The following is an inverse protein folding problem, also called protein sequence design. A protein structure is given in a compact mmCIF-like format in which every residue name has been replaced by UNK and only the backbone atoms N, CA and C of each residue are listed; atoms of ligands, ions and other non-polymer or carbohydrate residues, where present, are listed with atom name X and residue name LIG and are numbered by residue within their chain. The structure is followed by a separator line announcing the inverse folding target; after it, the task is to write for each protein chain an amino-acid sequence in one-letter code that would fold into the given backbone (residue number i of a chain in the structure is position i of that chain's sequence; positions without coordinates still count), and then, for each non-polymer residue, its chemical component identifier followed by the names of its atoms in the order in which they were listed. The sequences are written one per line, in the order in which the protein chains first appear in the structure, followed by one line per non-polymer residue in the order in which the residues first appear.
data_IF_203033860036
#
_entry.id   IF_203033860036
#
_cell.length_a   1.000
_cell.length_b   1.000
_cell.length_c   1.000
_cell.angle_alpha   90.00
_cell.angle_beta   90.00
_cell.angle_gamma   90.00
#
_symmetry.space_group_name_H-M   'P 1'
#
loop_
_entity.id
_entity.type
_entity.pdbx_description
1 polymer ?
#
# COMPACT_ATOMS: atom_id res chain seq x y z
N UNK A 1 13.15 8.09 -18.09
CA UNK A 1 13.72 6.85 -17.43
C UNK A 1 12.44 6.32 -16.39
N UNK A 2 12.01 7.05 -15.50
CA UNK A 2 11.13 6.02 -14.48
C UNK A 2 10.14 6.19 -15.15
N UNK A 3 9.68 6.49 -15.96
CA UNK A 3 8.41 6.40 -16.75
C UNK A 3 8.59 4.83 -17.69
N UNK A 4 7.58 4.56 -17.67
CA UNK A 4 8.32 2.98 -18.41
C UNK A 4 8.48 2.20 -17.51
N UNK A 5 8.67 2.13 -16.21
CA UNK A 5 9.30 1.39 -15.21
C UNK A 5 8.36 0.03 -15.40
N UNK A 6 7.36 0.06 -15.25
CA UNK A 6 6.08 -1.09 -15.45
C UNK A 6 5.88 -1.69 -16.65
N UNK A 7 6.53 -1.06 -17.82
CA UNK A 7 6.48 -1.75 -18.77
C UNK A 7 7.95 -2.33 -19.26
N UNK A 8 8.80 -1.95 -18.57
CA UNK A 8 10.30 -2.65 -18.53
C UNK A 8 10.39 -3.67 -17.76
N UNK A 9 9.71 -3.68 -16.98
CA UNK A 9 9.90 -5.18 -15.56
C UNK A 9 8.45 -6.03 -16.26
N UNK A 10 7.56 -5.32 -16.83
CA UNK A 10 6.79 -6.11 -17.78
C UNK A 10 5.63 -6.70 -16.54
N UNK A 11 5.48 -8.30 -16.71
CA UNK A 11 4.27 -8.59 -15.40
C UNK A 11 5.12 -9.23 -13.32
N UNK A 12 6.25 -9.20 -13.94
CA UNK A 12 6.39 -9.00 -12.64
C UNK A 12 6.19 -7.83 -11.78
N UNK A 13 6.40 -6.79 -12.21
CA UNK A 13 5.84 -5.38 -12.05
C UNK A 13 4.57 -5.48 -11.56
N UNK A 14 3.51 -5.76 -12.19
CA UNK A 14 1.95 -5.83 -11.86
C UNK A 14 1.83 -7.52 -11.22
N UNK A 15 2.28 -8.28 -11.12
CA UNK A 15 2.29 -9.44 -10.35
C UNK A 15 2.78 -9.25 -8.78
N UNK A 16 3.87 -8.00 -8.77
CA UNK A 16 4.27 -7.62 -7.17
C UNK A 16 2.61 -7.01 -6.50
N UNK A 17 2.32 -6.06 -7.28
CA UNK A 17 1.10 -5.02 -6.97
C UNK A 17 -0.19 -6.02 -6.97
N UNK A 18 -0.22 -7.18 -7.56
CA UNK A 18 -0.99 -7.59 -7.57
C UNK A 18 -1.19 -8.88 -6.21
N UNK A 19 -0.02 -9.31 -6.05
CA UNK A 19 0.04 -9.68 -4.65
C UNK A 19 -0.30 -9.22 -3.20
N UNK A 20 0.31 -7.75 -3.31
CA UNK A 20 -0.61 -6.57 -2.33
C UNK A 20 -1.60 -6.36 -2.27
N UNK A 21 -2.24 -6.57 -3.18
CA UNK A 21 -3.92 -6.32 -3.54
C UNK A 21 -4.21 -7.25 -2.61
N UNK A 22 -4.51 -9.00 -3.54
CA UNK A 22 -4.56 -9.94 -2.68
C UNK A 22 -4.46 -10.50 -1.19
N UNK A 23 -3.70 -9.51 -0.18
CA UNK A 23 -3.33 -9.54 0.97
C UNK A 23 -4.20 -8.61 1.45
N UNK A 24 -4.87 -8.23 0.65
CA UNK A 24 -6.10 -6.89 1.61
C UNK A 24 -5.04 -5.19 1.38
N UNK A 25 -5.00 -5.08 0.49
CA UNK A 25 -3.78 -3.45 0.53
C UNK A 25 -4.86 -2.97 -0.55
N UNK A 26 -5.29 -1.97 -0.69
CA UNK A 26 -5.85 -1.25 -1.42
C UNK A 26 -4.96 -1.22 -2.94
N UNK A 27 -5.76 -1.67 -3.81
CA UNK A 27 -5.45 -1.56 -5.26
C UNK A 27 -4.24 -0.32 -5.65
N UNK A 28 -4.89 0.86 -5.02
CA UNK A 28 -4.14 1.86 -5.83
C UNK A 28 -2.38 2.35 -4.54
N UNK A 29 -3.12 1.67 -3.58
CA UNK A 29 -2.18 1.70 -2.70
C UNK A 29 -0.67 0.80 -3.12
N UNK A 30 -1.25 -0.58 -3.57
CA UNK A 30 -0.37 -1.38 -3.89
C UNK A 30 0.43 -0.90 -5.12
N UNK A 31 0.31 -0.46 -6.21
CA UNK A 31 0.50 -0.36 -7.42
C UNK A 31 1.66 1.52 -6.86
N UNK A 32 1.12 2.33 -5.99
CA UNK A 32 2.29 3.14 -5.35
C UNK A 32 3.58 2.82 -4.41
N UNK A 33 3.16 2.01 -3.71
CA UNK A 33 4.33 1.04 -2.99
C UNK A 33 5.53 0.24 -4.23
N UNK A 34 4.36 -0.43 -5.27
CA UNK A 34 5.08 -1.01 -6.37
C UNK A 34 6.24 0.13 -7.18
N UNK A 35 5.68 1.32 -7.84
CA UNK A 35 6.25 2.19 -8.27
C UNK A 35 7.26 2.68 -7.11
N UNK A 36 7.20 2.99 -6.14
CA UNK A 36 7.93 3.48 -4.99
C UNK A 36 9.57 2.95 -4.42
N UNK A 37 8.84 1.22 -4.69
CA UNK A 37 9.91 0.43 -4.43
C UNK A 37 10.44 0.05 -6.09
N UNK A 38 10.15 0.46 -6.94
CA UNK A 38 11.50 -0.13 -8.16
C UNK A 38 12.10 1.46 -7.99
N UNK A 39 11.16 2.49 -8.01
CA UNK A 39 12.03 3.99 -8.51
C UNK A 39 12.68 4.55 -7.61
N UNK A 40 12.66 4.64 -6.52
CA UNK A 40 13.11 5.27 -5.50
C UNK A 40 12.53 6.72 -5.46
N UNK A 41 13.49 7.64 -4.91
CA UNK A 41 12.77 8.92 -4.94
C UNK A 41 12.62 9.55 -6.31
N UNK A 42 10.86 10.09 -6.15
CA UNK A 42 10.22 10.40 -7.25
C UNK A 42 9.36 11.67 -6.49
N UNK A 43 9.08 12.80 -7.50
CA UNK A 43 8.32 13.70 -7.40
C UNK A 43 7.02 13.26 -7.75
N UNK A 44 5.74 14.43 -7.42
CA UNK A 44 4.35 14.20 -7.95
C UNK A 44 4.33 13.59 -9.05
N UNK A 45 4.92 14.37 -10.11
CA UNK A 45 4.95 14.02 -11.62
C UNK A 45 5.49 12.72 -12.12
N UNK A 46 6.62 12.32 -11.60
CA UNK A 46 7.32 10.82 -11.44
C UNK A 46 6.03 9.87 -11.19
N UNK A 47 5.63 10.38 -9.94
CA UNK A 47 4.61 9.21 -9.08
C UNK A 47 3.26 9.01 -10.74
N UNK A 48 3.02 10.30 -10.81
CA UNK A 48 1.47 10.09 -12.12
C UNK A 48 1.91 9.81 -12.96
N UNK A 49 3.34 9.70 -13.92
CA UNK A 49 3.70 8.97 -14.94
C UNK A 49 4.24 7.46 -15.21
N UNK A 50 4.91 7.31 -14.10
CA UNK A 50 5.10 5.64 -13.73
C UNK A 50 4.38 4.70 -13.12
N UNK A 51 3.50 5.45 -12.14
CA UNK A 51 2.46 4.34 -11.27
C UNK A 51 1.47 4.18 -12.49
N UNK A 52 1.29 5.18 -13.46
CA UNK A 52 -0.33 5.20 -14.09
C UNK A 52 -1.57 5.80 -13.52
N UNK A 53 -1.14 5.73 -12.40
CA UNK A 53 -2.42 6.60 -11.63
C UNK A 53 -2.56 8.07 -11.65
N UNK A 54 -4.27 8.26 -11.42
CA UNK A 54 -4.39 10.32 -11.41
C UNK A 54 -3.95 10.58 -10.00
N UNK A 55 -3.71 12.58 -10.53
CA UNK A 55 -3.37 13.34 -8.79
C UNK A 55 -4.35 12.55 -8.01
N UNK A 56 -6.10 12.52 -7.97
CA UNK A 56 -6.94 12.35 -7.34
C UNK A 56 -6.49 10.59 -6.52
N UNK A 57 -6.08 9.98 -7.44
CA UNK A 57 -5.53 8.54 -6.99
C UNK A 57 -4.52 8.57 -6.06
N UNK A 58 -3.56 9.22 -6.77
CA UNK A 58 -2.18 9.55 -5.89
C UNK A 58 -2.40 9.87 -4.65
N UNK A 59 -3.37 11.08 -4.28
CA UNK A 59 -3.45 12.06 -3.16
C UNK A 59 -4.48 10.43 -2.47
N UNK A 60 -4.89 10.74 -2.54
CA UNK A 60 -5.79 9.31 -1.87
C UNK A 60 -5.03 8.04 -1.25
N UNK A 61 -4.11 6.99 -1.95
CA UNK A 61 -3.02 6.81 -1.48
C UNK A 61 -1.69 6.67 -0.57
N UNK A 62 -1.58 8.08 -0.72
CA UNK A 62 -0.41 8.40 -0.14
C UNK A 62 -1.15 8.97 1.28
N UNK A 63 -2.54 8.85 1.63
CA UNK A 63 -3.07 9.16 2.94
C UNK A 63 -2.69 8.14 3.20
N UNK A 64 -2.78 7.01 3.00
CA UNK A 64 -2.95 5.65 3.44
C UNK A 64 -1.37 5.39 4.27
N UNK A 65 -0.20 5.86 3.03
CA UNK A 65 0.68 5.30 2.87
C UNK A 65 1.53 6.35 4.30
N UNK A 66 1.27 7.52 4.41
CA UNK A 66 1.38 8.59 5.37
C UNK A 66 0.67 7.96 6.92
N UNK A 67 -0.71 7.15 7.05
CA UNK A 67 -0.71 6.76 8.61
C UNK A 67 -0.17 5.44 8.62
N UNK A 68 0.24 4.51 7.47
CA UNK A 68 1.16 3.53 7.91
C UNK A 68 2.51 4.04 8.20
N UNK A 69 2.93 5.06 8.47
CA UNK A 69 4.66 6.07 7.87
C UNK A 69 5.33 4.99 7.31
N UNK A 70 4.82 4.68 6.51
CA UNK A 70 5.64 3.93 5.08
C UNK A 70 5.91 4.87 3.86
N UNK A 71 5.95 5.91 4.13
CA UNK A 71 6.26 6.87 3.27
C UNK A 71 7.25 8.11 3.84
N UNK A 72 8.32 8.92 3.62
CA UNK A 72 8.46 9.81 4.09
C UNK A 72 8.46 11.13 2.88
N UNK A 73 8.25 11.98 3.18
CA UNK A 73 8.04 13.57 1.68
C UNK A 73 9.41 14.68 2.46
N UNK A 74 9.42 15.17 1.59
CA UNK A 74 10.30 16.43 1.74
C UNK A 74 10.05 17.26 0.58
N UNK A 75 10.59 18.65 0.88
CA UNK A 75 10.75 19.94 -0.49
C UNK A 75 12.11 20.37 -0.97
N UNK A 76 12.38 20.03 -2.28
CA UNK A 76 13.30 20.05 -3.01
C UNK A 76 13.33 21.55 -3.52
N UNK A 77 14.19 22.52 -3.03
CA UNK A 77 13.74 23.88 -4.30
C UNK A 77 14.38 24.01 -5.40
N UNK A 78 13.96 24.06 -6.49
CA UNK A 78 13.85 24.28 -7.99
C UNK A 78 15.67 25.38 -8.30
N UNK A 79 16.87 24.19 -8.86
CA UNK A 79 17.76 24.46 -9.02
C UNK A 79 17.65 25.88 -9.91
N UNK A 80 16.90 26.43 -10.55
CA UNK A 80 16.62 27.28 -11.52
C UNK A 80 15.80 28.83 -10.71
N UNK A 81 15.40 28.71 -8.96
CA UNK A 81 15.12 29.63 -8.70
C UNK A 81 13.96 30.21 -9.12
N UNK A 82 12.88 29.55 -9.96
CA UNK A 82 11.74 29.89 -10.47
C UNK A 82 10.72 28.94 -10.14
N UNK A 83 9.66 29.07 -9.55
CA UNK A 83 8.65 28.05 -8.98
C UNK A 83 8.75 27.65 -7.89
N UNK A 84 7.94 27.24 -7.87
CA UNK A 84 7.34 26.08 -6.30
C UNK A 84 8.53 24.80 -5.77
N UNK A 85 9.05 24.82 -4.75
CA UNK A 85 9.71 23.57 -4.36
C UNK A 85 8.65 22.46 -4.71
N UNK A 86 9.32 21.40 -5.28
CA UNK A 86 8.76 20.02 -5.52
C UNK A 86 9.00 18.89 -4.51
N UNK A 87 8.01 18.29 -4.63
CA UNK A 87 7.62 17.37 -3.20
C UNK A 87 8.78 16.46 -3.72
N UNK A 88 9.31 15.51 -2.92
CA UNK A 88 10.25 14.40 -2.98
C UNK A 88 9.68 13.34 -2.48
N UNK A 89 8.90 11.87 -2.59
CA UNK A 89 8.60 10.88 -1.74
C UNK A 89 9.36 9.92 -2.35
N UNK A 90 9.37 9.01 -1.13
CA UNK A 90 10.43 7.65 -1.24
C UNK A 90 10.19 6.63 0.37
N UNK A 91 9.79 5.26 -0.22
CA UNK A 91 9.38 4.74 1.30
C UNK A 91 10.33 4.72 1.90
N UNK A 92 9.55 4.85 3.21
CA UNK A 92 10.32 5.00 4.89
C UNK A 92 11.48 4.11 5.29
N UNK A 93 11.11 2.90 5.01
CA UNK A 93 11.59 1.46 5.33
C UNK A 93 12.10 1.00 4.18
N UNK A 94 13.07 -0.08 3.76
CA UNK A 94 13.00 -0.94 2.91
C UNK A 94 11.55 -1.93 2.98
N UNK A 95 11.51 -2.58 1.48
CA UNK A 95 9.96 -3.18 1.01
C UNK A 95 10.24 -4.14 1.95
N UNK A 96 10.98 -4.69 2.06
CA UNK A 96 10.66 -5.91 3.13
C UNK A 96 10.09 -5.60 4.44
N UNK A 97 10.39 -4.84 4.95
CA UNK A 97 9.96 -4.19 6.19
C UNK A 97 8.27 -3.71 6.24
N UNK A 98 7.95 -3.67 5.21
CA UNK A 98 6.33 -3.00 4.46
C UNK A 98 5.90 -4.19 4.58
N UNK A 99 6.49 -5.45 3.76
CA UNK A 99 5.53 -6.31 3.54
C UNK A 99 5.68 -7.41 4.96
N UNK A 100 6.82 -7.56 5.82
CA UNK A 100 6.47 -7.83 7.12
C UNK A 100 6.04 -7.24 7.85
N UNK A 101 5.05 -6.06 7.78
CA UNK A 101 3.98 -5.35 8.47
C UNK A 101 2.72 -5.84 8.14
N UNK A 102 2.57 -5.77 6.40
CA UNK A 102 1.39 -6.54 6.34
C UNK A 102 1.58 -7.98 6.24
N UNK A 103 2.37 -9.05 6.47
CA UNK A 103 2.35 -10.32 7.01
C UNK A 103 1.94 -10.12 8.94
N UNK A 104 2.22 -9.40 9.10
CA UNK A 104 1.80 -9.50 10.86
C UNK A 104 0.46 -8.97 11.12
N UNK A 105 -0.15 -8.11 10.13
CA UNK A 105 -1.44 -7.28 10.23
C UNK A 105 -2.51 -8.96 9.58
N UNK A 106 -1.94 -9.52 8.95
CA UNK A 106 -2.66 -10.25 8.12
C UNK A 106 -2.78 -11.71 9.51
N UNK A 107 -1.73 -12.14 10.00
CA UNK A 107 -1.48 -12.84 10.90
C UNK A 107 -2.67 -12.39 12.23
N UNK A 108 -2.36 -11.46 12.82
CA UNK A 108 -3.01 -10.99 13.75
C UNK A 108 -4.67 -11.10 13.64
N UNK A 109 -4.92 -10.76 12.10
CA UNK A 109 -6.50 -10.50 11.82
C UNK A 109 -7.34 -12.14 11.80
N UNK A 110 -6.11 -12.69 10.96
CA UNK A 110 -6.54 -14.32 10.77
C UNK A 110 -6.88 -14.83 12.39
N UNK A 111 -6.19 -14.23 13.14
CA UNK A 111 -6.40 -15.40 15.04
C UNK A 111 -7.68 -14.29 14.94
N UNK A 112 -7.91 -13.13 15.06
CA UNK A 112 -9.47 -12.65 15.22
C UNK A 112 -10.37 -13.43 14.69
N UNK A 113 -10.30 -13.68 13.25
CA UNK A 113 -11.18 -14.30 13.07
C UNK A 113 -11.80 -15.54 13.52
N UNK A 114 -10.16 -16.53 13.55
CA UNK A 114 -10.66 -17.82 14.01
C UNK A 114 -11.12 -17.97 15.35
N UNK A 115 -10.87 -16.69 16.01
CA UNK A 115 -11.46 -16.56 17.54
C UNK A 115 -13.00 -16.27 17.17
N UNK A 116 -13.53 -15.51 16.42
CA UNK A 116 -15.00 -14.90 16.60
C UNK A 116 -15.58 -15.91 15.60
N UNK A 117 -14.89 -17.01 14.98
CA UNK A 117 -15.40 -18.24 14.28
C UNK A 117 -15.83 -18.86 16.04
N UNK A 118 -15.16 -19.22 16.72
CA UNK A 118 -15.13 -20.11 17.67
C UNK A 118 -16.22 -19.72 18.50
N UNK A 119 -16.25 -18.61 18.64
CA UNK A 119 -17.54 -17.84 19.91
C UNK A 119 -18.98 -18.09 19.17
N UNK A 120 -19.05 -17.93 17.69
CA UNK A 120 -20.68 -17.95 16.91
C UNK A 120 -20.52 -19.99 17.19
N UNK A 121 -19.55 -20.90 17.40
CA UNK A 121 -19.86 -22.08 17.57
C UNK A 121 -20.57 -22.21 19.23
N UNK A 122 -19.42 -21.38 19.50
CA UNK A 122 -19.74 -22.25 21.25
C UNK A 122 -21.38 -21.12 21.60
N UNK A 123 -21.63 -19.78 21.04
CA UNK A 123 -23.41 -19.54 21.19
C UNK A 123 -24.06 -19.92 20.56
N UNK A 124 -23.80 -21.18 20.00
CA UNK A 124 -24.90 -22.41 18.75
C UNK A 124 -25.19 -23.54 20.29
N UNK A 125 -23.73 -23.28 20.31
CA UNK A 125 -23.65 -25.09 20.87
C UNK A 125 -24.04 -24.61 22.47
N UNK A 126 -24.04 -23.75 23.11
CA UNK A 126 -24.65 -23.27 24.90
C UNK A 126 -26.36 -22.48 24.52
N UNK A 127 -26.73 -22.99 23.03
CA UNK A 127 -28.00 -22.05 22.32
C UNK A 127 -27.96 -20.69 23.17
N UNK A 128 -27.52 -20.00 23.00
CA UNK A 128 -27.41 -18.48 23.73
C UNK A 128 -28.18 -17.47 22.66
N UNK A 129 -27.98 -18.18 21.70
CA UNK A 129 -28.55 -16.88 20.64
C UNK A 129 -29.53 -18.23 19.80
N UNK A 130 -29.62 -19.37 19.21
CA UNK A 130 -30.01 -19.84 18.25
C UNK A 130 -30.86 -20.95 19.24
N UNK A 131 -32.26 -20.98 19.18
CA UNK A 131 -33.14 -22.20 19.60
C UNK A 131 -33.22 -23.33 18.46
N UNK A 132 -32.36 -24.52 18.64
CA UNK A 132 -32.86 -25.55 18.04
C UNK A 132 -34.27 -26.07 18.03
N UNK A 133 -34.57 -26.67 16.68
CA UNK A 133 -36.22 -27.36 17.08
C UNK A 133 -36.17 -28.61 17.56
#
# INVERSE_FOLDING_TARGET
MREGLAEALGDKYHEFSDLLHSLGVQRNVAKLITYLAVAGESTSRDIERGSGLRQPEVSIAMRTLRRENWIREWEVKSTEGKGRPSKVYALNMPIDEIIKSIEEERRKKSVEELESIQKLRDMVSTRALVREP
#
